data_IF_425591090810
#
_entry.id   IF_425591090810
#
_cell.length_a   1.000
_cell.length_b   1.000
_cell.length_c   1.000
_cell.angle_alpha   90.00
_cell.angle_beta   90.00
_cell.angle_gamma   90.00
#
_symmetry.space_group_name_H-M   'P 1'
#
loop_
_entity.id
_entity.type
_entity.pdbx_description
1 polymer ?
#
# COMPACT_ATOMS: atom_id res chain seq x y z
N UNK A 1 13.81 -12.93 49.36
CA UNK A 1 13.31 -11.91 49.58
C UNK A 1 14.02 -10.95 48.36
N UNK A 2 15.38 -11.23 48.00
CA UNK A 2 16.07 -10.60 46.82
C UNK A 2 15.59 -11.65 45.43
N UNK A 3 14.83 -12.94 45.50
CA UNK A 3 14.64 -13.23 44.33
C UNK A 3 13.43 -13.01 43.99
N UNK A 4 12.48 -12.94 44.83
CA UNK A 4 10.95 -12.31 44.95
C UNK A 4 11.23 -10.60 44.22
N UNK A 5 11.60 -9.92 44.93
CA UNK A 5 11.93 -8.64 43.75
C UNK A 5 12.63 -8.87 42.71
N UNK A 6 13.61 -9.56 42.32
CA UNK A 6 13.80 -10.04 40.86
C UNK A 6 12.83 -10.32 40.19
N UNK A 7 11.95 -11.00 40.24
CA UNK A 7 10.51 -11.43 39.60
C UNK A 7 9.93 -10.43 39.44
N UNK A 8 9.64 -9.92 40.07
CA UNK A 8 8.71 -8.31 39.94
C UNK A 8 9.18 -7.40 39.19
N UNK A 9 10.26 -7.20 39.29
CA UNK A 9 11.14 -5.98 37.91
C UNK A 9 10.82 -7.35 36.69
N UNK A 10 11.11 -8.31 36.42
CA UNK A 10 10.77 -9.08 35.13
C UNK A 10 9.42 -8.70 34.91
N UNK A 11 8.60 -9.01 35.97
CA UNK A 11 7.32 -8.84 35.52
C UNK A 11 7.01 -7.42 35.22
N UNK A 12 7.35 -6.29 35.95
CA UNK A 12 7.16 -5.41 35.10
C UNK A 12 7.87 -5.18 34.44
N UNK A 13 8.93 -4.88 33.86
CA UNK A 13 9.84 -4.76 32.76
C UNK A 13 9.08 -5.49 31.22
N UNK A 14 8.99 -7.05 31.59
CA UNK A 14 7.62 -7.15 30.50
C UNK A 14 6.89 -6.72 30.37
N UNK A 15 5.77 -6.39 31.42
CA UNK A 15 4.52 -5.74 31.19
C UNK A 15 4.96 -3.81 30.22
N UNK A 16 5.99 -3.58 30.61
CA UNK A 16 6.25 -2.29 30.05
C UNK A 16 6.14 -1.87 28.53
N UNK A 17 7.58 -2.90 27.81
CA UNK A 17 7.69 -3.80 26.86
C UNK A 17 6.68 -4.07 26.09
N UNK A 18 5.09 -4.62 26.56
CA UNK A 18 4.13 -5.20 25.71
C UNK A 18 3.31 -3.57 25.72
N UNK A 19 3.22 -3.15 26.40
CA UNK A 19 2.57 -2.08 26.33
C UNK A 19 3.16 -0.93 25.23
N UNK A 20 4.53 -0.83 25.17
CA UNK A 20 5.25 -0.09 24.09
C UNK A 20 5.16 -0.72 22.70
N UNK A 21 4.89 -1.71 22.99
CA UNK A 21 5.13 -2.71 21.40
C UNK A 21 3.42 -2.31 20.85
N UNK A 22 2.35 -2.81 21.74
CA UNK A 22 0.97 -2.29 21.37
C UNK A 22 0.80 -0.95 20.89
N UNK A 23 1.49 0.27 21.42
CA UNK A 23 1.23 1.54 21.41
C UNK A 23 1.68 1.96 19.89
N UNK A 24 2.82 1.49 19.39
CA UNK A 24 3.84 1.42 18.36
C UNK A 24 2.95 0.38 17.43
N UNK A 25 2.15 -0.69 17.45
CA UNK A 25 1.49 -1.03 16.73
C UNK A 25 0.29 -0.20 16.35
N UNK A 26 -0.49 -0.18 17.38
CA UNK A 26 -1.96 0.73 17.05
C UNK A 26 -1.35 2.18 16.35
N UNK A 27 -0.82 2.65 16.51
CA UNK A 27 -0.13 3.92 15.85
C UNK A 27 0.00 3.51 14.71
N UNK A 28 0.66 2.49 13.96
CA UNK A 28 1.14 2.20 12.98
C UNK A 28 0.05 1.63 12.10
N UNK A 29 -1.78 0.80 12.34
CA UNK A 29 -2.57 0.48 11.96
C UNK A 29 -3.43 1.72 11.73
N UNK A 30 -2.86 2.84 12.76
CA UNK A 30 -4.45 4.01 12.88
C UNK A 30 -3.75 5.05 12.06
N UNK A 31 -2.51 4.82 11.44
CA UNK A 31 -1.30 5.90 10.42
C UNK A 31 -1.95 4.87 9.18
N UNK A 32 -2.00 3.92 9.15
CA UNK A 32 -2.76 3.33 7.87
C UNK A 32 -3.75 3.41 7.36
N UNK A 33 -4.84 3.36 8.48
CA UNK A 33 -6.33 3.41 8.34
C UNK A 33 -6.73 4.72 7.73
N UNK A 34 -5.62 5.72 8.10
CA UNK A 34 -6.05 7.02 8.05
C UNK A 34 -5.10 7.44 6.48
N UNK A 35 -4.16 6.96 6.10
CA UNK A 35 -4.47 6.80 4.92
C UNK A 35 -5.24 6.09 3.88
N UNK A 36 -5.73 5.16 3.97
CA UNK A 36 -6.51 4.46 3.26
C UNK A 36 -8.21 5.52 3.14
N UNK A 37 -8.28 5.88 4.50
CA UNK A 37 -9.52 6.83 4.33
C UNK A 37 -9.25 7.97 3.53
N UNK A 38 -8.15 8.94 3.49
CA UNK A 38 -7.94 10.33 2.53
C UNK A 38 -7.55 9.98 1.36
N UNK A 39 -7.61 8.53 0.96
CA UNK A 39 -7.47 8.02 -0.83
C UNK A 39 -5.60 8.36 -0.64
N UNK A 40 -4.99 8.14 0.09
CA UNK A 40 -3.51 7.71 0.10
C UNK A 40 -3.15 7.17 -0.98
N UNK A 41 -2.77 6.30 -1.85
CA UNK A 41 -2.73 5.75 -2.40
C UNK A 41 -1.29 5.14 -2.52
N UNK A 42 -1.06 3.90 -1.39
CA UNK A 42 0.26 3.22 -0.87
C UNK A 42 0.62 2.33 -2.26
N UNK A 43 1.96 2.34 -2.72
CA UNK A 43 2.30 1.62 -4.09
C UNK A 43 2.57 0.09 -3.80
N UNK A 44 2.74 -0.02 -2.63
CA UNK A 44 3.18 -1.31 -1.80
C UNK A 44 1.98 -2.17 -2.45
N UNK A 45 0.60 -1.26 -1.84
CA UNK A 45 -0.40 -2.48 -1.83
C UNK A 45 -1.29 -2.18 -2.99
N UNK A 46 -0.56 -1.87 -4.01
CA UNK A 46 -1.10 -1.92 -5.32
C UNK A 46 -1.00 -3.02 -6.37
N UNK A 47 -0.09 -3.73 -5.98
CA UNK A 47 1.09 -4.70 -6.47
C UNK A 47 0.12 -5.95 -6.85
N UNK A 48 -0.11 -6.64 -8.07
CA UNK A 48 0.52 -6.24 -9.07
C UNK A 48 -0.73 -4.96 -9.86
N UNK A 49 -0.42 -4.32 -10.01
CA UNK A 49 -0.97 -2.86 -10.93
C UNK A 49 -1.72 -3.51 -11.83
N UNK A 50 -3.13 -3.38 -12.14
CA UNK A 50 -4.09 -3.55 -12.70
C UNK A 50 -4.75 -2.21 -13.48
N UNK A 51 -3.99 -2.27 -14.63
CA UNK A 51 -4.80 -0.53 -15.57
C UNK A 51 -5.84 -0.97 -15.96
N UNK A 52 -7.04 -0.07 -15.86
CA UNK A 52 -7.76 0.28 -17.34
C UNK A 52 -7.39 1.24 -17.74
N UNK A 53 -7.50 0.68 -19.42
CA UNK A 53 -7.15 1.90 -20.65
C UNK A 53 -8.55 2.85 -20.58
N UNK A 54 -8.05 4.21 -19.81
CA UNK A 54 -9.12 5.27 -20.13
C UNK A 54 -9.17 5.70 -21.32
N UNK A 55 -8.29 6.48 -21.84
CA UNK A 55 -7.74 7.25 -23.04
C UNK A 55 -6.79 6.55 -23.90
N UNK A 56 -6.77 6.44 -25.40
CA UNK A 56 -6.06 6.16 -26.47
C UNK A 56 -6.59 7.08 -27.64
N UNK A 57 -5.05 7.46 -28.44
CA UNK A 57 -5.47 8.25 -28.91
C UNK A 57 -4.35 7.65 -30.40
N UNK A 58 -4.92 6.94 -31.50
CA UNK A 58 -4.31 6.29 -32.44
C UNK A 58 -3.02 7.16 -33.17
N UNK A 59 -3.44 8.22 -33.13
CA UNK A 59 -2.37 9.27 -34.20
C UNK A 59 -1.00 9.25 -33.66
N UNK A 60 -0.81 9.22 -31.79
CA UNK A 60 0.17 9.72 -31.59
C UNK A 60 0.41 8.68 -30.42
N UNK A 61 -0.02 7.51 -30.58
CA UNK A 61 -0.12 5.91 -29.70
C UNK A 61 -0.07 6.79 -28.40
N UNK A 62 -0.88 7.65 -27.98
CA UNK A 62 -0.54 8.10 -26.60
C UNK A 62 -1.76 7.20 -25.84
N UNK A 63 -1.61 6.89 -24.63
CA UNK A 63 -2.55 5.92 -23.62
C UNK A 63 -2.53 6.77 -22.25
N UNK A 64 -3.08 6.66 -21.69
CA UNK A 64 -4.07 6.88 -20.45
C UNK A 64 -4.17 6.02 -19.40
N UNK A 65 -3.29 5.15 -19.19
CA UNK A 65 -3.65 3.78 -18.39
C UNK A 65 -3.74 4.40 -16.60
N UNK A 66 -5.24 3.87 -15.88
CA UNK A 66 -5.40 4.02 -14.82
C UNK A 66 -5.40 2.95 -13.56
N UNK A 67 -4.85 2.92 -12.71
CA UNK A 67 -5.03 1.84 -11.90
C UNK A 67 -6.05 1.60 -10.89
N UNK A 68 -6.43 0.25 -11.46
CA UNK A 68 -8.21 0.02 -10.95
C UNK A 68 -8.14 0.40 -9.43
N UNK A 69 -6.51 -0.52 -8.65
CA UNK A 69 -6.67 -0.03 -7.31
C UNK A 69 -6.58 1.19 -6.92
N UNK A 70 -5.70 1.82 -7.64
CA UNK A 70 -5.41 3.31 -6.85
C UNK A 70 -5.47 4.68 -7.56
N UNK A 71 -6.17 4.51 -8.73
CA UNK A 71 -6.96 5.25 -9.57
C UNK A 71 -5.41 6.28 -10.11
N UNK A 72 -3.89 5.79 -10.19
CA UNK A 72 -3.03 6.59 -10.23
C UNK A 72 -3.32 6.51 -11.77
N UNK A 73 -3.01 7.26 -12.59
CA UNK A 73 -3.04 7.38 -14.02
C UNK A 73 -1.33 7.62 -14.18
N UNK A 74 -1.29 6.69 -15.22
CA UNK A 74 0.03 6.94 -15.81
C UNK A 74 0.05 7.07 -17.39
N UNK A 75 0.79 8.01 -18.29
CA UNK A 75 0.82 8.18 -19.51
C UNK A 75 2.09 7.10 -20.05
N UNK A 76 1.63 6.58 -21.43
CA UNK A 76 2.09 5.52 -21.87
C UNK A 76 2.17 5.37 -23.35
N UNK A 77 2.93 5.31 -23.78
CA UNK A 77 2.93 5.49 -25.27
C UNK A 77 2.79 3.43 -25.59
N UNK A 78 1.73 3.72 -26.67
CA UNK A 78 1.48 1.85 -27.58
C UNK A 78 1.26 1.92 -28.60
N UNK A 79 2.48 0.80 -29.26
CA UNK A 79 1.74 0.37 -30.16
C UNK A 79 1.28 0.20 -30.92
N UNK A 80 0.28 0.71 -31.72
CA UNK A 80 -1.15 -0.05 -32.18
C UNK A 80 -0.81 -1.21 -32.98
N UNK A 81 0.48 -1.78 -33.73
CA UNK A 81 0.26 -2.66 -34.44
C UNK A 81 0.65 -3.96 -34.31
N UNK A 82 1.61 -3.90 -32.70
CA UNK A 82 2.23 -4.40 -31.72
C UNK A 82 0.41 -5.23 -30.86
N UNK A 83 -0.71 -4.31 -30.63
CA UNK A 83 -1.68 -5.03 -30.10
C UNK A 83 -3.06 -5.50 -30.57
N UNK A 84 -3.01 -4.88 -32.41
CA UNK A 84 -3.73 -5.27 -33.23
C UNK A 84 -4.66 -6.17 -33.51
N UNK A 85 -3.89 -7.48 -33.48
CA UNK A 85 -3.84 -8.83 -33.53
C UNK A 85 -4.51 -9.32 -32.22
N UNK A 86 -4.94 -8.69 -30.68
CA UNK A 86 -5.44 -9.22 -30.28
C UNK A 86 -7.31 -8.84 -30.26
N UNK A 87 -7.18 -7.55 -30.88
CA UNK A 87 -8.48 -7.01 -31.11
C UNK A 87 -9.40 -7.48 -32.79
N UNK A 88 -8.87 -8.41 -33.07
CA UNK A 88 -9.27 -8.97 -34.10
C UNK A 88 -10.22 -10.19 -33.88
#
# INVERSE_FOLDING_TARGET
MIEVIKEIFMILGMGVVAIIIYELFYTIINKFNRWRKNGYKIKCLCKPHKYKLVWYWRNTEDAILECKKCGKRKRVFIDYDSIKEKFH
#
